data_IF_076567739236
#
_entry.id   IF_076567739236
#
_cell.length_a   1.000
_cell.length_b   1.000
_cell.length_c   1.000
_cell.angle_alpha   90.00
_cell.angle_beta   90.00
_cell.angle_gamma   90.00
#
_symmetry.space_group_name_H-M   'P 1'
#
loop_
_entity.id
_entity.type
_entity.pdbx_description
1 polymer ?
#
# COMPACT_ATOMS: atom_id res chain seq x y z
N UNK A 1 17.44 -23.64 19.88
CA UNK A 1 16.02 -22.53 20.07
C UNK A 1 15.88 -22.54 21.62
N UNK A 2 15.83 -21.73 22.00
CA UNK A 2 15.12 -21.63 23.79
C UNK A 2 13.94 -22.10 24.16
N UNK A 3 13.49 -22.78 25.18
CA UNK A 3 11.84 -23.28 25.61
C UNK A 3 11.14 -22.40 25.84
N UNK A 4 11.70 -20.99 26.84
CA UNK A 4 10.90 -19.88 27.35
C UNK A 4 11.83 -18.62 26.94
N UNK A 5 11.10 -17.52 26.73
CA UNK A 5 11.51 -16.31 26.39
C UNK A 5 11.14 -15.26 27.27
N UNK A 6 11.42 -15.07 28.05
CA UNK A 6 10.95 -13.66 29.08
C UNK A 6 10.90 -12.38 28.23
N UNK A 7 9.25 -11.95 27.89
CA UNK A 7 9.19 -10.88 27.41
C UNK A 7 8.96 -9.61 28.36
N UNK A 8 9.11 -9.52 29.83
CA UNK A 8 8.59 -9.04 30.76
C UNK A 8 9.20 -7.27 30.53
N UNK A 9 10.20 -7.17 30.07
CA UNK A 9 10.76 -5.83 29.84
C UNK A 9 10.88 -5.77 28.15
N UNK A 10 10.23 -6.05 27.22
CA UNK A 10 10.11 -6.06 26.36
C UNK A 10 9.46 -4.44 25.42
N UNK A 11 9.84 -4.08 24.35
CA UNK A 11 9.81 -2.95 24.41
C UNK A 11 8.79 -3.11 22.95
N UNK A 12 7.76 -2.37 22.80
CA UNK A 12 6.52 -2.35 21.85
C UNK A 12 7.43 -2.09 20.57
N UNK A 13 7.31 -2.83 19.85
CA UNK A 13 7.98 -2.46 18.20
C UNK A 13 7.44 -1.45 17.69
N UNK A 14 7.86 -0.57 17.28
CA UNK A 14 7.73 1.14 17.00
C UNK A 14 7.13 1.09 15.25
N UNK A 15 7.89 -0.39 14.80
CA UNK A 15 7.14 -0.50 13.29
C UNK A 15 5.83 -1.14 13.16
N UNK A 16 5.52 -2.04 14.26
CA UNK A 16 3.95 -2.63 14.57
C UNK A 16 2.46 -2.04 13.79
N UNK A 17 2.95 -0.14 14.14
CA UNK A 17 1.74 0.59 13.76
C UNK A 17 1.94 0.42 12.36
N UNK A 18 2.88 0.49 11.47
CA UNK A 18 2.90 0.86 10.15
C UNK A 18 2.30 -0.93 9.26
N UNK A 19 1.65 -1.64 9.79
CA UNK A 19 1.54 -2.94 9.27
C UNK A 19 0.68 -2.51 8.08
N UNK A 20 1.04 -3.35 6.92
CA UNK A 20 0.25 -2.67 5.74
C UNK A 20 -1.65 -3.67 5.66
N UNK A 21 -2.26 -2.75 6.02
CA UNK A 21 -3.43 -3.81 6.10
C UNK A 21 -4.09 -4.33 4.80
N UNK A 22 -3.94 -5.59 4.80
CA UNK A 22 -4.49 -6.28 3.29
C UNK A 22 -6.08 -6.16 3.21
N UNK A 23 -6.01 -5.59 1.98
CA UNK A 23 -7.44 -4.77 1.49
C UNK A 23 -7.81 -5.93 0.15
N UNK A 24 -9.13 -6.28 -0.02
CA UNK A 24 -9.59 -6.06 -1.06
C UNK A 24 -9.97 -4.68 -2.09
N UNK A 25 -9.83 -4.77 -3.15
CA UNK A 25 -10.08 -3.27 -3.73
C UNK A 25 -10.53 -3.92 -5.32
N UNK A 26 -12.06 -3.30 -5.70
CA UNK A 26 -11.84 -3.31 -6.94
C UNK A 26 -11.45 -2.44 -7.79
N UNK A 27 -10.74 -3.26 -8.95
CA UNK A 27 -9.80 -1.88 -9.84
C UNK A 27 -10.15 -2.05 -11.31
N UNK A 28 -10.73 -1.33 -12.38
CA UNK A 28 -10.82 -1.89 -13.40
C UNK A 28 -9.45 -2.39 -13.90
N UNK A 29 -9.85 -3.31 -15.14
CA UNK A 29 -8.52 -4.03 -15.92
C UNK A 29 -7.24 -3.09 -16.71
N UNK A 30 -8.11 -2.10 -16.99
CA UNK A 30 -7.43 -1.38 -17.94
C UNK A 30 -6.24 -0.32 -16.73
N UNK A 31 -6.79 -0.23 -15.55
CA UNK A 31 -5.55 0.73 -14.53
C UNK A 31 -5.17 -0.37 -14.47
N UNK A 32 -5.49 -1.64 -13.66
CA UNK A 32 -4.31 -2.78 -13.77
C UNK A 32 -3.60 -3.01 -14.32
N UNK A 33 -3.34 -3.14 -15.66
CA UNK A 33 -2.87 -3.40 -16.77
C UNK A 33 -1.82 -2.08 -16.90
N UNK A 34 -2.43 -0.69 -17.25
CA UNK A 34 -1.37 0.29 -17.01
C UNK A 34 -0.10 0.14 -15.98
N UNK A 35 -0.86 -0.16 -14.78
CA UNK A 35 0.27 -0.51 -13.28
C UNK A 35 1.13 -1.33 -13.81
N UNK A 36 1.05 -2.77 -14.23
CA UNK A 36 1.88 -3.54 -14.74
C UNK A 36 2.38 -3.03 -15.97
N UNK A 37 2.55 -2.19 -16.99
CA UNK A 37 3.82 -1.74 -17.70
C UNK A 37 4.11 -1.08 -16.90
N UNK A 38 3.88 0.24 -16.01
CA UNK A 38 4.74 0.47 -15.29
C UNK A 38 5.46 -0.03 -14.85
N UNK A 39 5.26 -0.69 -13.82
CA UNK A 39 5.48 -1.88 -12.72
C UNK A 39 6.78 -2.42 -13.85
N UNK A 40 7.03 -2.86 -15.34
CA UNK A 40 7.99 -3.15 -15.88
C UNK A 40 9.07 -2.28 -16.04
N UNK A 41 9.01 -1.22 -16.34
CA UNK A 41 9.68 0.44 -16.74
C UNK A 41 10.38 0.68 -14.94
N UNK A 42 9.34 0.25 -14.34
CA UNK A 42 10.38 1.28 -13.13
C UNK A 42 10.92 -0.22 -11.87
N UNK A 43 10.44 -1.41 -12.32
CA UNK A 43 11.08 -2.32 -11.60
C UNK A 43 10.56 -2.76 -10.29
N UNK A 44 9.54 -1.53 -10.06
CA UNK A 44 8.28 -2.34 -8.96
C UNK A 44 7.03 -2.36 -9.36
N UNK A 45 6.64 -3.59 -7.95
CA UNK A 45 5.71 -4.28 -8.46
C UNK A 45 4.28 -3.27 -8.30
N UNK A 46 3.50 -3.16 -9.85
CA UNK A 46 2.51 -2.40 -9.72
C UNK A 46 1.15 -2.24 -8.37
N UNK A 47 1.48 -3.38 -7.77
CA UNK A 47 0.31 -3.18 -6.44
C UNK A 47 1.68 -1.98 -5.67
N UNK A 48 2.22 -1.80 -5.21
CA UNK A 48 3.59 -1.19 -4.47
C UNK A 48 3.39 0.20 -5.48
N UNK A 49 3.18 0.74 -6.63
CA UNK A 49 2.89 1.45 -7.43
C UNK A 49 1.63 2.49 -6.55
N UNK A 50 0.37 1.39 -7.55
CA UNK A 50 -1.44 1.86 -7.05
C UNK A 50 -1.12 2.37 -5.41
N UNK A 51 -0.30 1.50 -4.58
CA UNK A 51 -0.60 2.39 -3.04
C UNK A 51 0.08 3.76 -3.09
N UNK A 52 0.94 3.86 -3.64
CA UNK A 52 2.10 4.85 -3.62
C UNK A 52 1.20 5.93 -4.02
N UNK A 53 0.81 6.18 -5.54
CA UNK A 53 -0.17 6.96 -5.95
C UNK A 53 -1.24 7.19 -5.20
N UNK A 54 -2.27 6.25 -4.76
CA UNK A 54 -3.34 6.63 -4.05
C UNK A 54 -3.03 7.61 -2.33
N UNK A 55 -1.66 7.09 -1.89
CA UNK A 55 -0.87 8.19 -0.81
C UNK A 55 -0.92 9.34 -1.40
N UNK A 56 -0.07 9.50 -2.66
CA UNK A 56 0.76 10.98 -3.23
C UNK A 56 -1.11 11.64 -3.61
N UNK A 57 -1.89 10.92 -3.81
CA UNK A 57 -3.27 11.45 -4.05
C UNK A 57 -4.12 11.96 -2.71
N UNK A 58 -4.18 11.69 -1.70
CA UNK A 58 -4.42 11.69 -0.31
C UNK A 58 -3.55 13.00 0.48
N UNK A 59 -2.18 12.81 -0.30
CA UNK A 59 -1.31 13.91 0.66
C UNK A 59 -1.43 15.32 0.04
N UNK A 60 -1.95 14.93 -1.63
CA UNK A 60 -2.29 16.59 -2.09
C UNK A 60 -3.32 16.81 -2.23
N UNK A 61 -4.17 16.43 -1.48
CA UNK A 61 -5.84 16.52 -1.25
C UNK A 61 -6.68 16.29 -2.62
N UNK A 62 -5.99 15.57 -3.65
CA UNK A 62 -6.65 15.47 -5.00
C UNK A 62 -7.84 14.84 -4.93
N UNK A 63 -8.88 15.81 -5.45
CA UNK A 63 -10.40 15.34 -4.97
C UNK A 63 -10.93 14.94 -6.71
N UNK A 64 -11.41 14.23 -7.32
CA UNK A 64 -12.09 13.69 -7.70
C UNK A 64 -13.31 14.90 -8.20
N UNK A 65 -12.90 14.98 -9.51
CA UNK A 65 -14.17 16.17 -9.95
C UNK A 65 -15.24 14.99 -10.91
N UNK A 66 -16.34 15.22 -10.01
CA UNK A 66 -17.33 14.76 -10.03
C UNK A 66 -18.36 15.15 -10.69
N UNK A 67 -18.07 15.06 -12.11
CA UNK A 67 -18.64 15.25 -13.46
C UNK A 67 -20.17 14.46 -13.56
N UNK A 68 -21.17 14.40 -12.98
CA UNK A 68 -22.40 13.32 -13.15
C UNK A 68 -22.96 14.22 -14.68
N UNK A 69 -22.90 12.96 -15.71
CA UNK A 69 -22.93 13.20 -16.85
C UNK A 69 -24.96 12.66 -16.99
#
# INVERSE_FOLDING_TARGET
MREEYDFSNSVTNPYAKHVKKQISIRIETDTIDYFKELAKETGISYQNLINSYLTECAHKHVKPELKWA
#
